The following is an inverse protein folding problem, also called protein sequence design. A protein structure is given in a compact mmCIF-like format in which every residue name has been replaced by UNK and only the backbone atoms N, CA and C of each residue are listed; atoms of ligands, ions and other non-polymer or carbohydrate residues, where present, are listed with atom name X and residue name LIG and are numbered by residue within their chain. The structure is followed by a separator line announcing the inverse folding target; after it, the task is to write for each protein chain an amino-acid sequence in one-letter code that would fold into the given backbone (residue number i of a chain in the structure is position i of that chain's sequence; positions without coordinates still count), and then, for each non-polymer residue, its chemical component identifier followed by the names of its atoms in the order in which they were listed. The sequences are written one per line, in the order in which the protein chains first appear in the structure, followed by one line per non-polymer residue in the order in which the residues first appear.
data_IF_278603065243
#
_entry.id   IF_278603065243
#
_cell.length_a   1.000
_cell.length_b   1.000
_cell.length_c   1.000
_cell.angle_alpha   90.00
_cell.angle_beta   90.00
_cell.angle_gamma   90.00
#
_symmetry.space_group_name_H-M   'P 1'
#
loop_
_entity.id
_entity.type
_entity.pdbx_description
1 polymer ?
#
# COMPACT_ATOMS: atom_id res chain seq x y z
N UNK A 1 24.73 -20.11 60.63
CA UNK A 1 25.38 -20.23 61.36
C UNK A 1 25.17 -20.99 62.58
N UNK A 2 23.82 -19.93 63.02
CA UNK A 2 23.37 -20.51 64.51
C UNK A 2 22.50 -22.30 64.36
N UNK A 3 22.23 -22.84 63.72
CA UNK A 3 21.85 -24.53 64.00
C UNK A 3 22.80 -24.95 63.70
N UNK A 4 24.18 -24.73 63.40
CA UNK A 4 25.07 -25.31 63.33
C UNK A 4 25.94 -25.27 64.54
N UNK A 5 26.43 -24.85 64.98
CA UNK A 5 26.44 -24.31 66.27
C UNK A 5 25.54 -24.93 67.58
N UNK A 6 23.92 -25.11 67.78
CA UNK A 6 22.73 -25.96 68.34
C UNK A 6 23.73 -27.54 67.91
N UNK A 7 24.36 -27.72 66.45
CA UNK A 7 24.70 -29.19 66.55
C UNK A 7 25.71 -29.90 67.19
N UNK A 8 26.62 -28.63 67.10
CA UNK A 8 27.88 -29.03 67.45
C UNK A 8 28.40 -29.22 69.09
N UNK A 9 27.36 -28.26 70.10
CA UNK A 9 27.78 -28.31 71.52
C UNK A 9 26.82 -29.55 72.37
N UNK A 10 26.10 -30.55 72.09
CA UNK A 10 25.43 -31.58 72.61
C UNK A 10 24.80 -31.37 73.82
N UNK A 11 24.67 -30.40 74.36
CA UNK A 11 24.11 -29.64 75.30
C UNK A 11 22.40 -30.37 75.52
N UNK A 12 21.82 -31.27 75.98
CA UNK A 12 20.29 -31.57 76.10
C UNK A 12 19.27 -30.53 76.87
N UNK A 13 18.91 -29.53 75.74
CA UNK A 13 17.48 -28.76 76.39
C UNK A 13 17.12 -28.61 77.76
N UNK A 14 16.95 -29.64 77.61
CA UNK A 14 16.36 -30.12 79.29
C UNK A 14 16.81 -30.19 80.23
N UNK A 15 18.51 -30.30 80.79
CA UNK A 15 19.04 -29.98 81.91
C UNK A 15 19.92 -28.78 81.78
N UNK A 16 20.03 -27.84 80.96
CA UNK A 16 20.38 -26.35 80.87
C UNK A 16 19.01 -25.50 81.90
N UNK A 17 17.67 -26.10 81.05
CA UNK A 17 16.51 -25.10 81.69
C UNK A 17 16.31 -26.01 82.90
N UNK A 18 16.65 -27.01 83.41
CA UNK A 18 16.14 -27.50 84.97
C UNK A 18 17.37 -26.81 85.92
N UNK A 19 18.37 -26.94 85.19
CA UNK A 19 19.49 -26.20 86.07
C UNK A 19 19.05 -24.51 86.22
N UNK A 20 18.87 -23.80 85.20
CA UNK A 20 18.41 -22.42 85.24
C UNK A 20 17.22 -22.23 85.97
N UNK A 21 16.22 -23.02 86.13
CA UNK A 21 15.06 -23.34 86.93
C UNK A 21 15.49 -23.30 88.43
N UNK A 22 16.46 -24.66 88.91
CA UNK A 22 16.46 -24.20 90.29
C UNK A 22 17.27 -23.29 90.98
N UNK A 23 18.83 -22.60 89.80
CA UNK A 23 18.85 -21.65 90.11
C UNK A 23 18.23 -19.92 90.53
N UNK A 24 16.90 -20.31 89.30
CA UNK A 24 16.17 -19.18 89.88
C UNK A 24 15.47 -19.33 91.40
N UNK A 25 15.32 -20.42 91.34
CA UNK A 25 14.20 -20.64 92.59
C UNK A 25 14.75 -20.31 94.07
N UNK A 26 15.64 -20.83 94.07
CA UNK A 26 16.34 -20.67 95.76
C UNK A 26 16.43 -19.20 95.90
N UNK A 27 17.02 -18.15 94.95
CA UNK A 27 16.83 -16.64 95.13
C UNK A 27 15.20 -16.26 95.77
N UNK A 28 14.16 -16.48 94.72
CA UNK A 28 13.15 -16.50 95.08
C UNK A 28 12.77 -16.47 96.58
N UNK A 29 12.98 -18.14 96.68
CA UNK A 29 12.15 -18.29 97.95
C UNK A 29 12.37 -18.28 99.09
N UNK A 30 14.19 -17.35 98.97
CA UNK A 30 15.31 -16.57 100.15
C UNK A 30 14.56 -15.15 100.39
N UNK A 31 13.96 -14.66 99.08
CA UNK A 31 13.59 -13.20 99.10
C UNK A 31 12.34 -13.02 99.71
N UNK A 32 11.30 -14.28 99.16
CA UNK A 32 9.65 -14.32 99.70
C UNK A 32 10.17 -14.41 101.15
N UNK A 33 10.85 -15.54 101.62
CA UNK A 33 11.52 -15.57 103.42
C UNK A 33 11.53 -14.46 104.34
N UNK A 34 12.70 -13.76 103.48
CA UNK A 34 12.74 -12.14 103.81
C UNK A 34 11.97 -11.60 104.17
N UNK A 35 11.15 -11.69 103.26
CA UNK A 35 9.98 -10.11 102.83
C UNK A 35 8.58 -11.05 104.56
N UNK A 36 8.75 -11.96 105.21
CA UNK A 36 8.46 -12.35 105.63
C UNK A 36 8.33 -12.56 106.94
N UNK A 37 9.73 -12.41 107.17
CA UNK A 37 10.26 -12.22 108.67
C UNK A 37 11.10 -11.06 109.41
N UNK A 38 10.79 -11.11 110.91
CA UNK A 38 10.98 -10.25 111.47
C UNK A 38 12.98 -9.54 111.18
N UNK A 39 12.73 -8.57 111.30
CA UNK A 39 14.21 -7.37 111.22
C UNK A 39 15.59 -8.26 111.49
N UNK A 40 15.80 -8.76 112.70
CA UNK A 40 16.40 -9.04 112.56
C UNK A 40 17.31 -10.73 112.24
N UNK A 41 16.06 -11.29 111.68
CA UNK A 41 16.05 -12.49 110.99
C UNK A 41 16.59 -12.55 109.10
N UNK A 42 15.83 -11.15 109.07
CA UNK A 42 16.19 -10.43 107.70
C UNK A 42 17.81 -9.91 107.86
N UNK A 43 18.22 -9.60 108.74
CA UNK A 43 19.79 -9.46 108.45
C UNK A 43 20.63 -10.37 109.11
N UNK A 44 20.05 -11.06 109.63
CA UNK A 44 20.76 -12.99 109.49
C UNK A 44 20.98 -13.15 107.88
N UNK A 45 19.93 -13.51 107.32
CA UNK A 45 19.29 -14.03 105.97
C UNK A 45 20.10 -13.45 105.05
N UNK A 46 20.81 -11.68 105.09
CA UNK A 46 20.97 -11.39 103.90
C UNK A 46 23.11 -11.62 104.22
N UNK A 47 23.12 -11.91 105.74
CA UNK A 47 24.80 -11.85 105.91
C UNK A 47 25.14 -13.34 105.43
N UNK A 48 23.93 -14.29 105.60
CA UNK A 48 24.16 -15.93 105.39
C UNK A 48 24.26 -15.70 104.05
N UNK A 49 23.61 -15.19 103.55
CA UNK A 49 23.57 -15.11 101.48
C UNK A 49 25.10 -14.41 101.18
N UNK A 50 25.41 -13.24 101.75
CA UNK A 50 27.24 -12.78 101.37
C UNK A 50 28.24 -13.93 101.77
N UNK A 51 27.48 -14.81 102.99
CA UNK A 51 28.90 -15.50 103.31
C UNK A 51 28.51 -16.98 102.72
N UNK A 52 27.39 -17.42 101.99
CA UNK A 52 27.15 -18.45 101.57
C UNK A 52 27.91 -18.22 100.29
N UNK A 53 27.57 -16.88 99.14
CA UNK A 53 28.13 -16.37 98.16
C UNK A 53 30.27 -16.42 98.25
N UNK A 54 30.63 -15.73 99.27
CA UNK A 54 31.78 -15.90 99.79
C UNK A 54 32.63 -16.69 99.97
N UNK A 55 32.14 -17.88 100.27
CA UNK A 55 32.91 -18.47 101.37
C UNK A 55 32.02 -20.22 100.64
N UNK A 56 31.64 -20.46 99.37
CA UNK A 56 30.47 -21.29 99.08
C UNK A 56 30.01 -21.94 100.02
N UNK A 57 30.39 -23.78 99.92
CA UNK A 57 29.49 -24.64 101.20
C UNK A 57 29.98 -24.30 102.35
N UNK A 58 31.60 -23.94 102.67
CA UNK A 58 31.60 -23.36 103.93
C UNK A 58 30.75 -22.28 104.38
N UNK A 59 30.76 -21.06 103.71
CA UNK A 59 29.65 -19.79 104.25
C UNK A 59 28.35 -20.47 104.46
N UNK A 60 27.79 -21.40 103.63
CA UNK A 60 26.80 -22.24 103.69
C UNK A 60 26.43 -22.95 105.17
N UNK A 61 27.72 -23.99 105.28
CA UNK A 61 27.87 -24.26 106.51
C UNK A 61 27.82 -23.18 108.16
N UNK A 62 28.61 -22.35 107.59
CA UNK A 62 29.24 -21.49 108.77
C UNK A 62 27.43 -20.38 109.19
N UNK A 63 26.69 -20.42 107.62
CA UNK A 63 25.29 -19.83 108.51
C UNK A 63 24.41 -20.41 108.91
N UNK A 64 24.08 -21.54 108.50
CA UNK A 64 23.46 -22.92 109.32
C UNK A 64 23.53 -22.66 110.28
N UNK A 65 25.03 -22.63 111.19
CA UNK A 65 25.59 -22.64 112.86
C UNK A 65 25.37 -21.37 112.91
N UNK A 66 25.20 -20.60 112.35
CA UNK A 66 24.59 -18.99 112.94
C UNK A 66 22.78 -19.30 113.27
N UNK A 67 22.32 -19.46 111.69
CA UNK A 67 20.73 -19.75 111.81
C UNK A 67 19.96 -20.48 113.07
N UNK A 68 20.86 -21.81 113.22
CA UNK A 68 20.47 -22.83 114.44
C UNK A 68 21.10 -21.92 115.67
N UNK A 69 21.88 -21.34 115.75
CA UNK A 69 22.34 -20.53 117.21
C UNK A 69 21.45 -19.20 117.49
N UNK A 70 21.31 -18.84 116.61
CA UNK A 70 19.77 -17.47 116.09
C UNK A 70 18.66 -18.17 116.75
N UNK A 71 18.33 -19.85 116.39
CA UNK A 71 17.01 -19.98 116.30
C UNK A 71 16.86 -20.68 117.95
N UNK A 72 18.20 -21.01 118.59
CA UNK A 72 17.79 -21.56 119.86
C UNK A 72 17.56 -20.31 120.62
N UNK A 73 17.81 -19.38 120.09
CA UNK A 73 17.91 -17.70 121.32
C UNK A 73 16.89 -17.58 121.17
N UNK A 74 16.33 -16.80 120.03
CA UNK A 74 15.17 -16.73 119.79
C UNK A 74 13.74 -17.39 120.65
N UNK A 75 14.05 -18.79 120.45
CA UNK A 75 12.94 -20.08 121.32
C UNK A 75 13.40 -19.73 122.63
N UNK A 76 14.45 -19.57 123.23
CA UNK A 76 13.99 -19.35 124.56
C UNK A 76 13.57 -17.79 125.11
N UNK A 77 13.88 -17.15 124.48
CA UNK A 77 13.46 -15.32 124.87
C UNK A 77 11.94 -14.99 124.60
N UNK A 78 12.06 -15.23 123.08
CA UNK A 78 10.45 -14.86 122.65
C UNK A 78 9.22 -15.95 122.87
N UNK A 79 7.88 -15.23 123.37
CA UNK A 79 7.24 -16.20 124.50
C UNK A 79 5.60 -16.35 123.64
N UNK A 80 5.65 -15.65 122.25
CA UNK A 80 4.69 -15.66 121.21
C UNK A 80 5.51 -16.53 119.87
N UNK A 81 4.64 -17.26 119.24
CA UNK A 81 4.39 -17.91 117.61
C UNK A 81 5.68 -18.82 117.39
N UNK A 82 6.54 -19.12 118.24
CA UNK A 82 7.73 -20.04 118.20
C UNK A 82 7.62 -21.12 117.04
N UNK A 83 6.19 -21.51 116.55
CA UNK A 83 6.29 -22.42 115.15
C UNK A 83 5.79 -21.56 114.25
N UNK A 84 5.52 -20.35 113.43
CA UNK A 84 6.19 -19.35 112.78
C UNK A 84 7.17 -19.17 112.75
N UNK A 85 7.99 -18.59 113.89
CA UNK A 85 9.95 -18.26 113.58
C UNK A 85 10.08 -19.83 112.97
N UNK A 86 10.04 -20.38 113.52
CA UNK A 86 10.80 -21.74 113.00
C UNK A 86 10.27 -22.26 111.75
N UNK A 87 9.32 -22.16 111.52
CA UNK A 87 8.87 -22.43 109.73
C UNK A 87 9.70 -21.08 108.83
N UNK A 88 9.46 -19.94 108.96
CA UNK A 88 10.35 -19.21 108.28
C UNK A 88 12.01 -19.28 108.51
N UNK A 89 12.99 -20.06 109.55
CA UNK A 89 14.12 -20.44 109.56
C UNK A 89 14.15 -21.21 109.01
N UNK A 90 13.35 -22.48 108.94
CA UNK A 90 13.63 -23.32 108.69
C UNK A 90 13.45 -23.38 106.85
N UNK A 91 12.44 -22.01 106.28
CA UNK A 91 12.43 -21.32 104.79
C UNK A 91 13.45 -21.30 104.59
N UNK A 92 14.25 -20.14 105.15
CA UNK A 92 15.61 -19.64 105.16
C UNK A 92 16.86 -20.78 105.10
N UNK A 93 16.88 -21.59 105.67
CA UNK A 93 17.96 -22.79 105.64
C UNK A 93 17.72 -23.22 104.43
N UNK A 94 16.82 -24.09 103.99
CA UNK A 94 16.22 -24.58 103.23
C UNK A 94 16.36 -23.99 101.56
N UNK A 95 16.31 -22.56 101.50
CA UNK A 95 16.53 -21.56 100.38
C UNK A 95 17.44 -21.37 100.09
N UNK A 96 18.60 -21.21 101.34
CA UNK A 96 20.11 -21.39 101.34
C UNK A 96 20.69 -22.56 100.89
N UNK A 97 20.26 -23.33 101.09
CA UNK A 97 20.82 -24.59 100.39
C UNK A 97 20.46 -24.73 98.87
N UNK A 98 19.13 -24.74 98.53
CA UNK A 98 19.15 -24.62 97.23
C UNK A 98 19.85 -23.58 96.27
N UNK A 99 20.19 -22.42 97.07
CA UNK A 99 20.70 -21.13 96.41
C UNK A 99 22.25 -21.99 96.04
N UNK A 100 22.62 -22.49 97.50
CA UNK A 100 24.13 -22.73 97.21
C UNK A 100 24.60 -23.94 96.51
N UNK A 101 23.57 -25.02 96.01
CA UNK A 101 23.72 -26.11 94.94
C UNK A 101 24.00 -25.49 93.54
N UNK A 102 22.78 -24.66 93.38
CA UNK A 102 22.81 -23.99 92.37
C UNK A 102 24.11 -23.04 91.50
N UNK A 103 24.54 -22.48 92.57
CA UNK A 103 25.71 -22.16 92.37
C UNK A 103 26.96 -22.62 92.17
N UNK A 104 27.57 -23.70 92.76
CA UNK A 104 28.37 -24.63 92.57
C UNK A 104 27.96 -25.63 90.95
N UNK A 105 26.90 -25.94 90.86
CA UNK A 105 26.54 -26.36 89.26
C UNK A 105 26.85 -25.73 88.31
N UNK A 106 26.77 -24.42 88.37
CA UNK A 106 26.62 -23.61 87.14
C UNK A 106 28.38 -23.40 87.02
N UNK A 107 29.17 -23.10 88.50
CA UNK A 107 30.68 -23.47 88.44
C UNK A 107 30.76 -24.64 87.15
N UNK A 108 30.72 -26.00 87.79
CA UNK A 108 30.93 -26.68 87.42
C UNK A 108 30.58 -27.17 85.97
N UNK A 109 29.45 -26.83 85.51
CA UNK A 109 29.24 -26.53 83.95
C UNK A 109 30.17 -25.69 83.09
N UNK A 110 30.44 -24.55 83.54
CA UNK A 110 31.46 -23.21 83.15
C UNK A 110 32.68 -23.87 83.19
N UNK A 111 33.52 -24.68 84.14
CA UNK A 111 34.52 -25.51 83.68
C UNK A 111 34.96 -26.36 82.68
N UNK A 112 33.66 -27.59 82.55
CA UNK A 112 33.45 -28.80 81.61
C UNK A 112 33.81 -28.02 80.19
N UNK A 113 32.97 -26.41 79.97
CA UNK A 113 33.14 -25.80 78.91
C UNK A 113 34.37 -25.43 78.37
N UNK A 114 35.59 -25.52 79.07
CA UNK A 114 36.68 -24.72 78.76
C UNK A 114 37.64 -25.86 78.87
N UNK A 115 37.73 -26.86 79.06
CA UNK A 115 38.76 -28.01 78.69
C UNK A 115 39.26 -28.94 77.93
N UNK A 116 38.88 -28.62 76.43
CA UNK A 116 39.68 -28.72 75.29
C UNK A 116 39.84 -27.93 73.96
N UNK A 117 41.18 -27.00 74.45
CA UNK A 117 41.93 -26.62 73.85
C UNK A 117 42.12 -27.02 72.39
N UNK A 118 42.27 -28.28 72.10
CA UNK A 118 42.83 -29.09 70.97
C UNK A 118 41.31 -28.90 69.91
N UNK A 119 40.31 -28.56 70.70
CA UNK A 119 39.05 -28.86 69.35
C UNK A 119 38.52 -27.39 69.04
N UNK A 120 39.11 -26.40 69.73
CA UNK A 120 39.51 -25.13 68.92
C UNK A 120 40.26 -24.97 67.93
N UNK A 121 41.15 -25.75 68.30
CA UNK A 121 42.62 -25.95 67.07
C UNK A 121 42.04 -26.33 65.77
N UNK A 122 41.59 -27.61 66.41
CA UNK A 122 41.21 -28.60 65.01
C UNK A 122 40.24 -27.73 64.05
N UNK A 123 38.80 -27.31 64.83
CA UNK A 123 37.66 -26.34 64.13
C UNK A 123 38.22 -25.16 63.35
N UNK A 124 39.45 -24.59 64.11
CA UNK A 124 40.03 -23.61 62.87
C UNK A 124 40.95 -23.90 61.79
N UNK A 125 41.53 -25.22 61.97
CA UNK A 125 41.91 -25.90 60.73
C UNK A 125 40.53 -26.12 59.65
N UNK A 126 39.77 -26.20 60.24
CA UNK A 126 38.74 -26.82 58.91
C UNK A 126 38.08 -25.12 58.62
N UNK A 127 37.64 -24.12 59.32
CA UNK A 127 37.72 -22.96 59.11
C UNK A 127 38.42 -22.32 58.02
N UNK A 128 39.80 -22.25 58.00
CA UNK A 128 40.95 -22.01 57.26
C UNK A 128 40.59 -23.06 55.75
N UNK A 129 40.71 -24.78 56.13
CA UNK A 129 40.79 -25.59 54.92
C UNK A 129 39.13 -25.10 54.16
N UNK A 130 38.05 -24.71 54.93
CA UNK A 130 36.98 -24.01 54.02
C UNK A 130 37.25 -22.55 53.27
N UNK A 131 37.85 -22.02 53.90
CA UNK A 131 37.70 -21.01 53.41
C UNK A 131 38.60 -21.22 52.18
N UNK A 132 39.81 -21.70 51.98
CA UNK A 132 40.48 -22.21 50.95
C UNK A 132 39.56 -22.91 49.63
N UNK A 133 38.93 -23.87 50.28
CA UNK A 133 37.98 -24.45 49.40
C UNK A 133 36.87 -23.41 48.43
N UNK A 134 36.38 -22.46 49.39
CA UNK A 134 35.63 -21.04 48.72
C UNK A 134 36.30 -20.57 48.49
N UNK A 135 37.23 -20.06 48.59
CA UNK A 135 38.46 -19.23 47.40
C UNK A 135 38.73 -19.51 46.21
N UNK A 136 38.80 -21.19 45.95
CA UNK A 136 39.08 -21.65 45.01
C UNK A 136 38.16 -21.96 44.03
N UNK A 137 36.75 -22.33 44.78
CA UNK A 137 35.74 -22.24 44.21
C UNK A 137 35.52 -21.10 43.77
N UNK A 138 35.46 -19.82 44.30
CA UNK A 138 35.27 -18.55 43.23
C UNK A 138 35.96 -17.91 42.37
N UNK A 139 37.29 -18.15 42.11
CA UNK A 139 38.26 -18.21 40.73
C UNK A 139 37.44 -19.36 39.97
N UNK A 140 37.39 -20.65 40.44
CA UNK A 140 36.80 -21.23 38.82
C UNK A 140 35.60 -20.84 38.82
N UNK A 141 34.03 -19.95 39.26
CA UNK A 141 33.35 -19.43 38.88
C UNK A 141 34.00 -18.11 38.39
N UNK A 142 34.84 -17.37 38.07
CA UNK A 142 35.14 -16.24 38.01
C UNK A 142 35.77 -16.83 36.11
N UNK A 143 36.58 -17.83 36.37
CA UNK A 143 36.83 -18.34 35.16
C UNK A 143 35.74 -18.65 34.19
N UNK A 144 34.70 -19.18 34.44
CA UNK A 144 33.93 -20.08 33.93
C UNK A 144 33.03 -18.52 33.68
N UNK A 145 32.74 -18.07 34.35
CA UNK A 145 31.77 -16.37 33.61
C UNK A 145 32.45 -16.17 32.41
N UNK A 146 34.27 -15.93 32.94
CA UNK A 146 34.66 -15.31 31.84
C UNK A 146 34.65 -15.94 30.05
N UNK A 147 34.90 -17.31 30.83
CA UNK A 147 34.43 -17.86 29.30
C UNK A 147 32.77 -17.93 28.78
N UNK A 148 32.09 -17.80 29.30
CA UNK A 148 30.50 -17.82 29.19
C UNK A 148 30.11 -16.27 28.52
N UNK A 149 31.00 -15.25 29.08
CA UNK A 149 31.66 -13.74 28.38
C UNK A 149 31.50 -13.99 26.94
N UNK A 150 33.13 -14.73 27.19
CA UNK A 150 33.67 -14.59 25.63
C UNK A 150 32.82 -15.64 24.22
N UNK A 151 32.40 -16.62 25.17
CA UNK A 151 31.33 -17.52 24.41
C UNK A 151 29.73 -17.05 24.15
N UNK A 152 29.74 -15.71 24.33
CA UNK A 152 28.32 -15.01 24.03
C UNK A 152 29.40 -13.99 23.16
N UNK A 153 30.10 -13.08 23.56
CA UNK A 153 30.90 -11.72 22.90
C UNK A 153 31.03 -12.52 21.40
N UNK A 154 31.35 -13.96 21.04
CA UNK A 154 31.76 -14.57 19.92
C UNK A 154 29.91 -14.70 18.83
N UNK A 155 29.85 -14.93 20.42
CA UNK A 155 28.02 -15.53 19.35
C UNK A 155 27.75 -14.20 18.51
N UNK A 156 27.59 -13.39 19.62
CA UNK A 156 26.85 -12.17 19.03
C UNK A 156 27.78 -11.10 18.08
N UNK A 157 28.89 -11.35 17.30
CA UNK A 157 29.64 -11.31 16.42
C UNK A 157 29.67 -12.30 15.07
N UNK A 158 29.26 -12.83 14.99
CA UNK A 158 28.93 -14.47 14.69
C UNK A 158 27.61 -14.20 14.07
N UNK A 159 26.46 -13.84 14.45
CA UNK A 159 25.47 -13.29 14.58
C UNK A 159 25.19 -11.93 13.57
N UNK A 160 25.84 -11.12 14.07
CA UNK A 160 26.01 -10.02 13.51
C UNK A 160 26.29 -9.84 11.92
N UNK A 161 27.55 -11.18 12.07
CA UNK A 161 27.97 -11.57 10.00
C UNK A 161 26.85 -11.91 9.72
N UNK A 162 25.87 -12.91 10.17
CA UNK A 162 24.96 -13.82 9.56
C UNK A 162 23.97 -12.42 9.24
N UNK A 163 23.58 -11.95 9.97
CA UNK A 163 22.59 -10.58 9.44
C UNK A 163 23.25 -10.33 8.05
N UNK A 164 24.36 -9.29 8.44
CA UNK A 164 24.70 -8.74 7.33
C UNK A 164 24.73 -9.80 5.76
N UNK A 165 25.14 -11.02 5.75
CA UNK A 165 25.38 -11.88 4.90
C UNK A 165 23.79 -12.25 4.51
N UNK A 166 22.36 -12.34 5.07
CA UNK A 166 21.20 -12.19 5.08
C UNK A 166 20.94 -10.62 4.15
N UNK A 167 21.35 -9.57 4.70
CA UNK A 167 20.73 -8.41 3.92
C UNK A 167 21.86 -8.27 2.54
N UNK A 168 22.93 -8.91 2.50
CA UNK A 168 23.60 -9.08 1.32
C UNK A 168 22.51 -9.76 0.24
N UNK A 169 21.91 -11.38 0.64
CA UNK A 169 21.62 -12.13 0.45
C UNK A 169 20.14 -11.57 -0.28
N UNK A 170 19.10 -10.94 0.19
CA UNK A 170 18.24 -9.98 0.19
C UNK A 170 18.53 -9.04 -0.97
N UNK A 171 19.44 -8.03 -1.02
CA UNK A 171 19.90 -7.68 -2.14
C UNK A 171 20.17 -8.10 -3.23
N UNK A 172 21.01 -8.81 -3.72
CA UNK A 172 21.20 -9.73 -4.60
C UNK A 172 19.98 -10.65 -5.03
N UNK A 173 19.06 -11.45 -4.02
CA UNK A 173 18.08 -11.77 -4.86
C UNK A 173 16.91 -10.49 -5.48
N UNK A 174 17.26 -9.01 -5.18
CA UNK A 174 16.16 -8.03 -5.38
C UNK A 174 16.87 -7.78 -6.58
N UNK A 175 17.99 -7.83 -7.09
CA UNK A 175 18.91 -7.55 -8.10
C UNK A 175 18.44 -8.32 -9.19
N UNK A 176 18.93 -9.90 -8.62
CA UNK A 176 18.04 -10.80 -9.49
C UNK A 176 16.79 -10.49 -9.92
N UNK A 177 15.65 -10.52 -9.61
CA UNK A 177 14.13 -10.25 -9.58
C UNK A 177 13.95 -9.37 -10.64
N UNK A 178 14.40 -8.37 -10.83
CA UNK A 178 14.37 -7.01 -11.54
C UNK A 178 15.51 -7.23 -13.10
N UNK A 179 16.33 -8.19 -12.77
CA UNK A 179 17.09 -8.71 -13.73
C UNK A 179 15.94 -9.86 -14.76
N UNK A 180 15.52 -10.93 -14.27
CA UNK A 180 14.46 -11.32 -14.54
C UNK A 180 13.14 -10.69 -15.01
N UNK A 181 12.64 -9.85 -14.34
CA UNK A 181 11.77 -8.76 -14.90
C UNK A 181 12.07 -8.08 -16.19
N UNK A 182 13.44 -7.21 -16.35
CA UNK A 182 13.80 -6.83 -17.57
C UNK A 182 14.11 -7.84 -18.31
N UNK A 183 14.45 -9.04 -18.28
CA UNK A 183 14.73 -10.53 -19.35
C UNK A 183 13.48 -11.06 -19.89
N UNK A 184 12.45 -10.64 -19.20
CA UNK A 184 11.12 -11.17 -19.44
C UNK A 184 10.01 -10.01 -20.27
N UNK A 185 10.26 -8.57 -19.85
CA UNK A 185 9.96 -7.60 -20.66
C UNK A 185 10.65 -7.66 -21.94
N UNK A 186 12.07 -7.92 -22.29
CA UNK A 186 12.46 -8.02 -23.64
C UNK A 186 12.53 -9.22 -24.58
N UNK A 187 11.78 -10.47 -23.50
CA UNK A 187 11.15 -11.58 -24.41
C UNK A 187 10.56 -11.47 -24.97
N UNK A 188 9.60 -10.72 -23.83
CA UNK A 188 7.87 -10.40 -24.70
C UNK A 188 7.95 -9.22 -25.42
N UNK A 189 8.96 -8.64 -25.96
CA UNK A 189 9.24 -7.82 -26.95
C UNK A 189 9.24 -8.62 -28.35
N UNK A 190 10.89 -9.12 -27.81
CA UNK A 190 11.29 -10.31 -29.39
C UNK A 190 9.65 -11.22 -29.66
N UNK A 191 9.30 -12.07 -29.07
CA UNK A 191 8.28 -12.43 -29.41
C UNK A 191 7.20 -11.49 -30.41
N UNK A 192 6.95 -10.30 -30.05
CA UNK A 192 5.84 -9.74 -30.50
C UNK A 192 6.40 -9.02 -32.00
N UNK A 193 8.02 -9.18 -32.10
CA UNK A 193 8.92 -8.79 -33.02
C UNK A 193 8.80 -10.20 -34.16
N UNK A 194 8.92 -11.30 -33.54
CA UNK A 194 8.72 -12.49 -34.18
C UNK A 194 7.17 -12.56 -34.90
N UNK A 195 5.88 -12.64 -34.01
CA UNK A 195 4.90 -12.43 -34.54
C UNK A 195 4.59 -11.56 -35.92
N UNK A 196 5.06 -10.21 -35.58
CA UNK A 196 5.08 -8.94 -36.58
C UNK A 196 5.98 -9.58 -38.00
N UNK A 197 6.95 -10.41 -37.76
CA UNK A 197 7.42 -10.83 -38.86
C UNK A 197 7.09 -12.07 -39.76
N UNK A 198 5.92 -13.05 -38.82
CA UNK A 198 5.30 -14.52 -39.03
C UNK A 198 4.20 -13.57 -39.91
N UNK A 199 3.55 -12.75 -39.49
CA UNK A 199 2.54 -11.64 -40.39
C UNK A 199 3.00 -11.49 -41.78
N UNK A 200 4.05 -10.52 -41.93
CA UNK A 200 5.17 -9.77 -43.11
C UNK A 200 4.98 -11.46 -43.88
N UNK A 201 5.41 -12.46 -43.52
CA UNK A 201 6.08 -13.74 -44.25
C UNK A 201 4.81 -14.08 -44.77
N UNK A 202 3.62 -13.96 -43.88
CA UNK A 202 2.45 -15.17 -44.45
C UNK A 202 1.87 -14.02 -45.66
N UNK A 203 2.02 -12.63 -45.64
CA UNK A 203 1.64 -11.42 -46.83
C UNK A 203 2.35 -11.82 -47.84
N UNK A 204 3.91 -12.08 -47.60
CA UNK A 204 4.55 -12.36 -48.88
C UNK A 204 4.31 -13.38 -49.49
N UNK A 205 3.54 -14.54 -49.18
CA UNK A 205 3.22 -15.95 -49.29
C UNK A 205 1.39 -15.63 -49.84
N UNK A 206 1.00 -14.77 -49.21
CA UNK A 206 -0.80 -14.47 -50.14
C UNK A 206 0.02 -13.81 -51.63
N UNK A 207 0.96 -12.84 -51.60
CA UNK A 207 0.83 -11.85 -53.06
C UNK A 207 1.80 -13.26 -53.58
N UNK A 208 2.57 -14.11 -52.97
CA UNK A 208 3.25 -14.78 -54.19
C UNK A 208 2.66 -15.75 -54.95
N UNK A 209 1.42 -16.35 -53.93
CA UNK A 209 0.58 -17.08 -54.24
C UNK A 209 -0.32 -16.22 -55.39
N UNK A 210 -1.00 -15.07 -55.64
CA UNK A 210 -1.47 -14.25 -56.42
C UNK A 210 -0.80 -13.75 -57.51
N UNK A 211 0.46 -13.52 -57.46
CA UNK A 211 1.46 -13.71 -58.88
C UNK A 211 1.51 -15.18 -59.31
N UNK A 212 1.29 -16.46 -58.28
CA UNK A 212 1.80 -17.56 -59.53
C UNK A 212 0.39 -18.27 -59.67
N UNK A 213 -0.95 -17.95 -59.64
CA UNK A 213 -1.81 -17.76 -60.34
C UNK A 213 -2.36 -17.44 -61.90
N UNK A 214 -1.24 -17.90 -62.51
CA UNK A 214 -0.86 -17.36 -64.10
C UNK A 214 -2.33 -17.66 -64.94
N UNK A 215 -3.58 -18.08 -64.50
CA UNK A 215 -4.29 -17.77 -64.93
C UNK A 215 -5.03 -16.79 -64.73
N UNK A 216 -4.90 -15.81 -63.69
CA UNK A 216 -5.60 -14.70 -63.06
C UNK A 216 -4.70 -13.96 -63.71
N UNK A 217 -3.25 -13.67 -63.81
CA UNK A 217 -2.30 -12.73 -64.57
C UNK A 217 -2.85 -12.32 -65.82
N UNK A 218 -2.87 -14.06 -66.61
CA UNK A 218 -3.44 -14.05 -68.03
C UNK A 218 -5.05 -13.68 -68.70
N UNK A 219 -5.76 -13.59 -67.43
CA UNK A 219 -7.20 -12.96 -67.94
C UNK A 219 -7.13 -11.55 -67.37
N UNK A 220 -6.37 -10.87 -66.63
CA UNK A 220 -6.35 -9.52 -66.51
C UNK A 220 -5.18 -9.18 -67.82
N UNK A 221 -4.48 -9.64 -68.23
CA UNK A 221 -3.75 -9.30 -69.67
C UNK A 221 -4.65 -9.27 -70.94
N UNK A 222 -5.63 -10.28 -70.60
CA UNK A 222 -6.71 -10.35 -71.90
C UNK A 222 -7.91 -9.33 -71.34
N UNK A 223 -7.95 -9.02 -70.54
CA UNK A 223 -8.82 -7.56 -70.52
C UNK A 223 -8.04 -6.13 -70.75
N UNK A 224 -6.81 -6.08 -70.55
CA UNK A 224 -5.98 -4.79 -70.43
C UNK A 224 -5.73 -4.77 -72.38
N UNK A 225 -5.11 -6.26 -72.82
CA UNK A 225 -5.36 -6.19 -74.40
C UNK A 225 -6.82 -5.65 -74.61
N UNK A 226 -8.02 -6.04 -74.25
CA UNK A 226 -9.18 -5.26 -75.17
C UNK A 226 -9.22 -4.11 -74.32
N UNK A 227 -8.99 -3.81 -73.78
CA UNK A 227 -8.65 -1.79 -73.22
C UNK A 227 -8.03 -1.85 -74.35
N UNK A 228 -6.95 -1.79 -74.64
CA UNK A 228 -6.20 -1.46 -75.65
C UNK A 228 -6.49 -1.87 -77.17
N UNK A 229 -7.14 -2.42 -77.53
CA UNK A 229 -7.60 -2.67 -78.60
C UNK A 229 -9.20 -1.95 -78.68
N UNK A 230 -9.95 -1.84 -78.01
CA UNK A 230 -10.99 -0.96 -77.46
C UNK A 230 -10.71 0.72 -77.95
N UNK A 231 -9.66 1.03 -77.42
CA UNK A 231 -8.89 2.58 -77.16
C UNK A 231 -8.25 2.72 -78.62
N UNK A 232 -7.33 1.79 -79.37
CA UNK A 232 -7.07 1.59 -80.57
C UNK A 232 -8.19 1.89 -82.05
N UNK A 233 -9.10 1.03 -81.60
CA UNK A 233 -10.81 1.35 -82.00
C UNK A 233 -11.14 2.62 -82.41
N UNK A 234 -11.42 3.54 -80.68
CA UNK A 234 -12.02 4.57 -80.68
C UNK A 234 -10.85 5.75 -81.46
N UNK A 235 -9.67 5.10 -81.23
CA UNK A 235 -8.34 6.27 -82.32
C UNK A 235 -8.30 6.49 -83.60
N UNK A 236 -9.00 5.01 -84.25
CA UNK A 236 -9.35 5.14 -85.60
C UNK A 236 -10.40 5.92 -85.95
N UNK A 237 -11.26 5.56 -85.37
CA UNK A 237 -12.49 6.32 -85.74
C UNK A 237 -12.65 7.62 -85.40
N UNK A 238 -12.01 8.15 -84.26
CA UNK A 238 -11.73 9.80 -83.96
C UNK A 238 -10.98 10.24 -84.85
N UNK A 239 -9.68 9.28 -85.62
CA UNK A 239 -8.92 10.11 -86.79
C UNK A 239 -9.81 9.80 -87.83
N UNK A 240 -10.98 9.04 -88.13
CA UNK A 240 -11.38 8.86 -89.82
C UNK A 240 -12.38 9.91 -89.16
N UNK A 241 -12.96 10.81 -88.25
CA UNK A 241 -13.65 11.88 -88.47
C UNK A 241 -13.69 13.05 -88.36
N UNK A 242 -12.11 12.84 -87.78
CA UNK A 242 -10.78 14.21 -87.96
C UNK A 242 -10.67 14.22 -89.38
N UNK A 243 -10.58 13.21 -89.98
CA UNK A 243 -10.37 13.37 -91.89
C UNK A 243 -11.85 14.04 -92.13
N UNK A 244 -12.78 13.26 -91.97
CA UNK A 244 -13.94 13.92 -92.32
C UNK A 244 -14.47 15.23 -92.28
N UNK A 245 -13.87 15.96 -90.85
CA UNK A 245 -14.17 17.29 -90.61
C UNK A 245 -13.10 18.27 -91.40
N UNK A 246 -11.63 17.50 -91.36
CA UNK A 246 -10.45 18.55 -92.61
C UNK A 246 -11.55 18.43 -94.27
N UNK A 247 -11.75 17.42 -94.85
CA UNK A 247 -12.58 17.43 -95.95
C UNK A 247 -13.78 18.59 -95.90
N UNK A 248 -14.72 18.55 -95.45
CA UNK A 248 -15.65 19.16 -94.48
C UNK A 248 -15.55 20.40 -94.63
N UNK A 249 -14.00 21.21 -93.59
CA UNK A 249 -13.86 22.21 -93.78
C UNK A 249 -13.19 22.63 -95.08
N UNK A 250 -12.52 21.81 -96.29
CA UNK A 250 -11.67 22.27 -96.98
C UNK A 250 -12.91 22.40 -97.87
N UNK A 251 -13.81 22.23 -98.14
CA UNK A 251 -15.35 22.37 -99.05
C UNK A 251 -15.65 23.88 -98.80
N UNK A 252 -15.75 23.58 -97.25
CA UNK A 252 -16.25 25.24 -96.84
C UNK A 252 -15.34 26.41 -97.40
N UNK A 253 -14.35 25.92 -97.42
CA UNK A 253 -12.64 27.28 -97.91
C UNK A 253 -12.63 27.41 -99.02
N UNK A 254 -13.39 26.01 -100.09
CA UNK A 254 -13.63 26.51 -100.91
C UNK A 254 -14.82 27.02 -101.40
N UNK A 255 -16.37 27.11 -100.75
CA UNK A 255 -16.83 27.82 -101.29
C UNK A 255 -17.17 28.74 -100.79
N UNK A 256 -16.17 29.39 -99.51
CA UNK A 256 -15.51 30.51 -99.25
C UNK A 256 -14.62 31.29 -100.37
N UNK A 257 -13.91 30.46 -101.17
CA UNK A 257 -12.95 31.50 -102.06
C UNK A 257 -13.94 31.94 -103.18
N UNK A 258 -14.95 30.91 -103.72
CA UNK A 258 -15.96 31.38 -104.62
C UNK A 258 -16.64 32.64 -104.06
N UNK A 259 -17.09 32.47 -102.75
CA UNK A 259 -17.87 33.64 -102.34
C UNK A 259 -17.15 34.76 -102.57
N UNK A 260 -16.05 34.77 -102.17
CA UNK A 260 -14.99 35.99 -102.62
C UNK A 260 -14.49 36.49 -103.91
N UNK A 261 -14.19 35.73 -104.81
CA UNK A 261 -14.19 35.50 -106.52
C UNK A 261 -15.90 36.30 -107.12
N UNK A 262 -16.67 35.91 -106.45
CA UNK A 262 -18.00 36.50 -106.62
C UNK A 262 -18.55 37.30 -106.32
N UNK A 263 -17.58 37.90 -104.79
CA UNK A 263 -17.76 39.65 -104.80
C UNK A 263 -17.13 40.44 -105.31
N UNK A 264 -15.71 40.11 -105.78
CA UNK A 264 -14.70 40.49 -106.32
C UNK A 264 -15.81 41.11 -107.63
N UNK A 265 -15.81 39.79 -108.11
CA UNK A 265 -16.79 40.19 -109.86
C UNK A 265 -17.91 41.22 -109.75
N UNK A 266 -18.35 41.04 -108.20
CA UNK A 266 -19.76 41.80 -108.39
C UNK A 266 -18.90 43.25 -108.02
N UNK A 267 -18.38 43.74 -106.80
CA UNK A 267 -17.84 45.26 -106.77
C UNK A 267 -16.77 45.68 -107.90
N UNK A 268 -16.25 44.50 -108.74
CA UNK A 268 -15.56 45.23 -110.75
C UNK A 268 -16.81 45.50 -110.89
N UNK A 269 -17.85 45.19 -111.51
CA UNK A 269 -18.92 45.26 -111.81
C UNK A 269 -19.87 46.74 -111.45
N UNK A 270 -19.62 46.85 -110.07
CA UNK A 270 -20.64 48.25 -109.34
C UNK A 270 -19.26 49.13 -109.90
N UNK A 271 -18.22 49.17 -109.88
CA UNK A 271 -17.29 50.06 -109.96
C UNK A 271 -17.24 50.46 -111.74
N UNK A 272 -17.62 49.47 -112.67
CA UNK A 272 -17.65 50.14 -114.04
C UNK A 272 -19.40 50.71 -113.85
N UNK A 273 -19.78 50.35 -113.71
CA UNK A 273 -21.33 50.93 -114.11
C UNK A 273 -21.82 52.31 -113.13
N UNK A 274 -20.94 52.46 -111.80
CA UNK A 274 -20.98 53.60 -111.41
C UNK A 274 -20.45 54.53 -111.90
N UNK A 275 -19.25 54.28 -112.15
CA UNK A 275 -17.92 54.98 -113.50
C UNK A 275 -18.81 55.45 -114.71
N UNK A 276 -19.62 54.34 -115.42
CA UNK A 276 -20.45 54.69 -116.74
C UNK A 276 -21.27 55.53 -116.48
N UNK A 277 -22.35 55.22 -115.19
CA UNK A 277 -23.34 56.68 -114.94
C UNK A 277 -22.88 57.82 -114.23
N UNK A 278 -21.41 57.59 -113.82
CA UNK A 278 -21.02 59.46 -113.28
C UNK A 278 -20.26 60.41 -114.65
N UNK A 279 -19.61 59.09 -115.76
CA UNK A 279 -19.97 59.51 -117.08
C UNK A 279 -21.39 60.27 -117.78
N UNK A 280 -22.17 59.55 -117.72
CA UNK A 280 -23.03 59.66 -118.73
C UNK A 280 -23.48 61.39 -118.14
N UNK A 281 -23.58 61.35 -116.24
CA UNK A 281 -24.20 62.31 -116.13
C UNK A 281 -23.31 63.88 -115.87
N UNK A 282 -21.94 63.19 -115.79
CA UNK A 282 -21.06 64.73 -116.58
C UNK A 282 -21.43 65.15 -118.36
N UNK A 283 -21.82 64.11 -119.05
CA UNK A 283 -21.86 64.24 -120.06
C UNK A 283 -22.99 65.10 -120.26
N UNK A 284 -24.62 64.80 -119.71
CA UNK A 284 -25.30 65.38 -119.66
C UNK A 284 -25.34 66.89 -119.05
N UNK A 285 -24.96 67.28 -117.38
CA UNK A 285 -23.99 68.00 -117.52
C UNK A 285 -23.30 69.05 -118.44
N UNK A 286 -22.23 69.10 -119.15
CA UNK A 286 -22.01 69.39 -120.28
C UNK A 286 -23.15 69.78 -121.26
N UNK A 287 -23.73 68.59 -121.86
CA UNK A 287 -24.29 69.39 -123.02
C UNK A 287 -25.42 70.07 -121.97
N UNK A 288 -26.23 70.62 -121.49
CA UNK A 288 -26.71 71.57 -120.54
C UNK A 288 -26.12 72.95 -120.48
N UNK A 289 -24.50 72.76 -120.30
CA UNK A 289 -24.22 74.04 -120.37
C UNK A 289 -23.55 74.58 -121.42
N UNK A 290 -23.76 73.80 -122.43
CA UNK A 290 -23.95 74.09 -123.95
C UNK A 290 -25.02 75.09 -124.46
N UNK A 291 -25.89 73.84 -123.81
CA UNK A 291 -27.26 74.57 -124.46
C UNK A 291 -28.12 75.20 -123.50
N UNK A 292 -26.85 75.78 -122.36
CA UNK A 292 -27.81 77.15 -121.76
C UNK A 292 -26.71 78.19 -122.62
N UNK A 293 -25.38 77.86 -122.46
CA UNK A 293 -24.49 79.21 -123.38
C UNK A 293 -25.19 79.84 -124.63
N UNK A 294 -26.15 78.89 -125.51
CA UNK A 294 -26.40 79.32 -126.49
C UNK A 294 -27.47 80.14 -126.23
N UNK A 295 -28.66 79.22 -125.16
CA UNK A 295 -29.55 80.35 -124.50
C UNK A 295 -29.43 81.63 -123.95
N UNK A 296 -27.91 81.76 -123.57
CA UNK A 296 -27.74 82.86 -123.23
C UNK A 296 -27.64 83.68 -123.88
N UNK A 297 -27.33 83.46 -125.42
CA UNK A 297 -26.65 84.24 -126.65
C UNK A 297 -27.83 84.54 -126.86
N UNK A 298 -28.96 83.85 -127.26
CA UNK A 298 -30.64 84.34 -128.06
C UNK A 298 -31.39 84.43 -126.79
N UNK A 299 -31.05 85.09 -125.55
CA UNK A 299 -31.70 85.85 -124.57
C UNK A 299 -31.15 87.65 -124.68
N UNK A 300 -30.14 87.32 -124.76
CA UNK A 300 -29.94 89.27 -124.75
C UNK A 300 -30.27 89.87 -125.88
N UNK A 301 -30.44 89.02 -127.31
CA UNK A 301 -31.04 90.02 -128.05
C UNK A 301 -33.25 90.26 -128.10
N UNK A 302 -33.82 89.40 -126.99
CA UNK A 302 -34.76 89.93 -127.11
C UNK A 302 -35.35 90.26 -125.65
N UNK A 303 -34.85 91.88 -125.47
CA UNK A 303 -35.37 92.43 -124.03
C UNK A 303 -35.99 93.44 -124.39
N UNK A 304 -36.93 93.82 -124.74
CA UNK A 304 -38.14 94.32 -124.30
C UNK A 304 -39.44 93.46 -124.48
N UNK A 305 -39.80 92.84 -123.45
CA UNK A 305 -41.35 93.81 -122.98
C UNK A 305 -41.13 92.40 -121.11
N UNK A 306 -41.38 93.38 -120.29
CA UNK A 306 -42.93 94.23 -120.17
C UNK A 306 -43.45 93.00 -119.36
N UNK A 307 -43.61 92.84 -118.00
CA UNK A 307 -44.14 93.27 -117.41
C UNK A 307 -45.75 93.11 -116.56
N UNK A 308 -45.70 91.69 -117.37
CA UNK A 308 -47.52 91.26 -116.48
C UNK A 308 -47.40 90.15 -115.86
N UNK A 309 -48.14 89.50 -114.89
CA UNK A 309 -48.17 88.34 -113.80
C UNK A 309 -46.90 88.25 -112.78
N UNK A 310 -45.84 89.76 -112.91
CA UNK A 310 -45.72 89.51 -111.27
C UNK A 310 -46.91 89.70 -110.07
N UNK A 311 -46.45 89.37 -109.03
CA UNK A 311 -46.74 89.45 -108.05
C UNK A 311 -48.34 88.85 -107.26
N UNK A 312 -48.35 87.18 -107.43
CA UNK A 312 -49.44 86.87 -106.04
C UNK A 312 -49.11 85.66 -106.56
N UNK A 313 -49.20 84.27 -105.91
CA UNK A 313 -49.27 84.66 -104.06
C UNK A 313 -48.51 83.15 -103.89
N UNK A 314 -47.09 83.01 -103.10
CA UNK A 314 -47.01 83.03 -101.60
C UNK A 314 -47.59 81.86 -100.65
N UNK A 315 -46.91 81.63 -100.04
CA UNK A 315 -47.42 80.47 -98.87
C UNK A 315 -47.88 78.87 -99.43
N UNK A 316 -47.76 77.75 -98.37
CA UNK A 316 -46.64 77.66 -97.61
C UNK A 316 -46.67 76.14 -97.54
N UNK A 317 -45.61 75.69 -97.40
CA UNK A 317 -44.66 74.75 -96.27
C UNK A 317 -44.59 73.48 -95.24
N UNK A 318 -44.19 72.41 -95.36
CA UNK A 318 -44.21 71.52 -94.13
C UNK A 318 -44.88 70.28 -94.23
N UNK A 319 -44.87 69.17 -93.94
CA UNK A 319 -43.35 68.25 -93.41
C UNK A 319 -43.82 66.95 -93.93
N UNK A 320 -43.06 66.06 -94.33
CA UNK A 320 -41.90 64.96 -93.40
C UNK A 320 -42.00 64.19 -92.41
N UNK A 321 -41.24 63.06 -92.71
CA UNK A 321 -41.02 62.34 -91.56
C UNK A 321 -41.57 60.99 -90.86
N UNK A 322 -41.80 59.35 -90.71
CA UNK A 322 -40.48 58.67 -90.85
C UNK A 322 -40.70 57.08 -90.35
N UNK A 323 -39.47 55.96 -91.15
CA UNK A 323 -38.96 54.87 -90.61
C UNK A 323 -39.51 53.87 -89.54
N UNK A 324 -38.81 52.76 -89.69
CA UNK A 324 -38.66 51.31 -88.43
C UNK A 324 -39.28 50.49 -88.24
N UNK A 325 -39.65 49.69 -87.54
CA UNK A 325 -38.38 48.53 -87.57
C UNK A 325 -38.85 47.16 -86.96
N UNK A 326 -38.28 45.67 -87.90
CA UNK A 326 -37.90 44.65 -87.36
C UNK A 326 -38.11 43.51 -86.08
N UNK A 327 -38.35 41.96 -87.10
CA UNK A 327 -37.67 40.90 -85.96
C UNK A 327 -38.38 40.17 -84.40
N UNK A 328 -38.80 39.17 -84.80
CA UNK A 328 -38.36 37.93 -84.17
C UNK A 328 -38.99 37.15 -82.59
N UNK A 329 -39.61 36.13 -82.85
CA UNK A 329 -39.06 34.38 -82.52
C UNK A 329 -39.09 33.73 -80.80
N UNK A 330 -39.91 32.48 -80.74
CA UNK A 330 -40.13 31.06 -80.09
C UNK A 330 -39.83 31.07 -78.63
N UNK A 331 -40.08 30.15 -78.06
CA UNK A 331 -41.61 29.28 -77.34
C UNK A 331 -41.13 28.67 -75.75
N UNK A 332 -42.32 27.68 -75.22
CA UNK A 332 -42.18 26.49 -74.41
C UNK A 332 -41.90 27.03 -72.69
N UNK A 333 -42.26 26.37 -72.04
CA UNK A 333 -42.90 25.08 -71.64
C UNK A 333 -43.90 24.91 -70.34
N UNK A 334 -43.81 23.88 -69.60
CA UNK A 334 -45.01 23.18 -68.35
C UNK A 334 -44.64 23.49 -67.30
N UNK A 335 -44.83 23.33 -65.98
CA UNK A 335 -45.77 22.59 -65.30
C UNK A 335 -46.19 22.41 -63.87
N UNK A 336 -47.27 22.47 -63.29
CA UNK A 336 -47.47 21.18 -62.27
C UNK A 336 -47.99 22.43 -60.39
N UNK A 337 -49.05 22.17 -60.28
CA UNK A 337 -49.60 22.06 -58.77
C UNK A 337 -50.25 20.61 -58.30
N UNK A 338 -50.83 20.04 -57.25
CA UNK A 338 -50.79 19.95 -56.10
C UNK A 338 -50.92 18.89 -54.73
N UNK A 339 -51.75 18.95 -53.47
CA UNK A 339 -51.25 17.94 -52.67
C UNK A 339 -49.81 17.26 -51.78
N UNK A 340 -49.72 18.16 -50.66
CA UNK A 340 -48.40 18.39 -50.21
C UNK A 340 -48.24 17.99 -48.77
N UNK A 341 -49.75 17.87 -48.30
CA UNK A 341 -50.00 17.55 -46.93
C UNK A 341 -50.26 16.51 -45.97
N UNK A 342 -51.04 15.97 -46.37
CA UNK A 342 -51.39 14.55 -46.16
C UNK A 342 -50.26 13.51 -46.09
N UNK A 343 -49.18 13.95 -46.77
CA UNK A 343 -47.85 12.30 -47.08
C UNK A 343 -47.35 13.17 -45.43
N UNK A 344 -47.57 14.05 -44.92
CA UNK A 344 -46.65 14.69 -44.02
C UNK A 344 -46.31 13.76 -42.79
N UNK A 345 -47.89 13.70 -42.29
CA UNK A 345 -48.13 12.99 -41.12
C UNK A 345 -47.87 11.69 -40.89
N UNK A 346 -47.86 10.75 -42.16
CA UNK A 346 -47.10 9.30 -42.34
C UNK A 346 -46.02 9.39 -42.27
N UNK A 347 -45.12 10.11 -42.72
CA UNK A 347 -43.81 9.97 -42.71
C UNK A 347 -43.01 10.33 -41.27
N UNK A 348 -44.06 11.28 -40.44
CA UNK A 348 -43.27 11.33 -38.44
C UNK A 348 -44.10 9.98 -38.26
N UNK A 349 -44.80 9.69 -38.30
CA UNK A 349 -45.01 7.96 -37.48
C UNK A 349 -44.01 6.78 -38.75
N UNK A 350 -43.52 6.95 -39.49
CA UNK A 350 -42.34 5.67 -39.94
C UNK A 350 -41.20 6.57 -39.90
N UNK A 351 -40.85 7.67 -39.36
CA UNK A 351 -39.40 7.96 -38.78
C UNK A 351 -39.14 7.94 -37.26
N UNK A 352 -40.65 7.61 -36.79
CA UNK A 352 -40.38 7.22 -35.38
C UNK A 352 -40.38 5.71 -35.65
N UNK A 353 -40.95 5.19 -36.36
CA UNK A 353 -40.87 3.55 -35.63
C UNK A 353 -39.33 3.23 -36.52
N UNK A 354 -38.73 4.00 -37.80
CA UNK A 354 -37.64 3.43 -38.09
C UNK A 354 -36.64 3.88 -37.44
N UNK A 355 -36.60 5.06 -36.38
CA UNK A 355 -35.83 5.33 -35.02
C UNK A 355 -35.55 4.16 -33.96
N UNK A 356 -36.80 3.85 -33.83
CA UNK A 356 -36.93 2.73 -32.90
C UNK A 356 -36.30 1.35 -33.22
N UNK A 357 -36.63 0.79 -34.45
CA UNK A 357 -36.24 0.15 -34.99
C UNK A 357 -34.64 0.05 -34.94
N UNK A 358 -34.22 0.58 -35.48
CA UNK A 358 -32.64 1.65 -35.37
C UNK A 358 -31.80 0.96 -34.07
N UNK A 359 -32.40 1.57 -33.27
CA UNK A 359 -32.67 1.60 -31.40
C UNK A 359 -32.16 -0.05 -31.24
N UNK A 360 -33.56 -0.75 -31.60
CA UNK A 360 -33.51 -2.05 -31.58
C UNK A 360 -31.99 -2.81 -31.79
N UNK A 361 -31.97 -2.72 -33.33
CA UNK A 361 -30.62 -3.24 -33.78
C UNK A 361 -29.08 -3.46 -33.38
N UNK A 362 -29.37 -1.54 -32.67
CA UNK A 362 -28.25 -1.49 -31.75
C UNK A 362 -28.22 -1.99 -30.63
N UNK A 363 -29.04 -2.63 -29.88
CA UNK A 363 -28.87 -2.83 -28.81
C UNK A 363 -28.81 -4.26 -29.31
N UNK A 364 -29.40 -4.79 -30.22
CA UNK A 364 -29.28 -6.33 -30.57
C UNK A 364 -27.83 -6.39 -31.11
N UNK A 365 -27.11 -5.71 -31.70
CA UNK A 365 -25.68 -5.88 -32.35
C UNK A 365 -24.79 -5.75 -31.18
N UNK A 366 -24.92 -4.84 -29.93
CA UNK A 366 -24.35 -4.88 -28.41
C UNK A 366 -24.72 -5.96 -27.84
N UNK A 367 -25.31 -6.20 -28.23
CA UNK A 367 -26.08 -7.64 -27.28
C UNK A 367 -25.53 -8.84 -28.18
N UNK A 368 -25.13 -9.02 -29.31
CA UNK A 368 -24.06 -10.26 -29.88
C UNK A 368 -22.43 -9.59 -30.13
N UNK A 369 -21.86 -8.41 -30.17
CA UNK A 369 -21.06 -8.27 -29.48
C UNK A 369 -20.60 -8.29 -28.15
N UNK A 370 -21.31 -7.91 -27.33
CA UNK A 370 -21.39 -8.17 -26.20
C UNK A 370 -21.03 -10.05 -25.43
N UNK A 371 -21.51 -10.63 -26.50
CA UNK A 371 -21.64 -12.07 -26.58
C UNK A 371 -20.74 -12.80 -27.08
N UNK A 372 -20.05 -12.20 -27.75
CA UNK A 372 -18.74 -12.91 -28.42
C UNK A 372 -17.77 -12.37 -27.65
N UNK A 373 -17.69 -11.12 -27.11
CA UNK A 373 -16.50 -10.37 -26.14
C UNK A 373 -16.49 -11.65 -24.65
N UNK A 374 -17.96 -12.38 -24.77
CA UNK A 374 -17.93 -12.91 -22.86
C UNK A 374 -17.53 -14.47 -23.88
N UNK A 375 -18.02 -14.80 -25.26
CA UNK A 375 -17.49 -16.37 -25.21
C UNK A 375 -15.86 -16.41 -25.69
N UNK A 376 -15.22 -15.16 -26.31
CA UNK A 376 -14.19 -15.15 -25.87
C UNK A 376 -13.02 -15.02 -25.18
N UNK A 377 -13.56 -14.35 -23.67
CA UNK A 377 -13.03 -13.69 -22.85
C UNK A 377 -13.27 -15.50 -22.05
N UNK A 378 -14.46 -15.96 -22.06
CA UNK A 378 -14.76 -17.76 -21.29
C UNK A 378 -13.20 -18.56 -22.10
N UNK A 379 -12.81 -18.80 -23.46
CA UNK A 379 -12.16 -19.62 -23.89
C UNK A 379 -10.77 -18.96 -23.47
N UNK A 380 -10.51 -17.49 -23.69
CA UNK A 380 -9.12 -17.01 -23.27
C UNK A 380 -8.79 -17.47 -22.01
N UNK A 381 -10.19 -17.60 -20.97
CA UNK A 381 -9.90 -17.76 -19.54
C UNK A 381 -9.84 -19.39 -19.43
N UNK A 382 -10.49 -20.08 -19.77
CA UNK A 382 -10.32 -21.66 -20.18
C UNK A 382 -8.60 -22.12 -20.76
N UNK A 383 -8.29 -21.02 -21.29
CA UNK A 383 -6.59 -21.49 -21.88
C UNK A 383 -5.79 -20.68 -20.75
N UNK A 384 -6.19 -19.61 -20.35
CA UNK A 384 -5.36 -19.37 -19.18
C UNK A 384 -5.41 -20.27 -17.89
N UNK A 385 -6.35 -21.24 -17.18
CA UNK A 385 -6.69 -21.93 -16.61
C UNK A 385 -5.50 -22.76 -17.38
N UNK A 386 -5.90 -23.76 -18.24
CA UNK A 386 -5.24 -25.21 -19.23
C UNK A 386 -3.43 -24.70 -18.94
N UNK A 387 -3.36 -23.53 -19.40
CA UNK A 387 -2.14 -23.30 -18.71
C UNK A 387 -1.32 -23.13 -17.77
N UNK A 388 -1.89 -22.96 -16.74
CA UNK A 388 -1.76 -22.55 -15.85
C UNK A 388 -1.36 -23.97 -14.87
N UNK A 389 -2.17 -24.91 -15.69
CA UNK A 389 -2.26 -26.43 -14.81
C UNK A 389 -1.45 -26.86 -15.66
N UNK A 390 -0.78 -26.65 -16.92
CA UNK A 390 0.28 -27.39 -17.70
C UNK A 390 1.54 -26.91 -16.75
N UNK A 391 1.73 -25.96 -16.83
CA UNK A 391 3.11 -25.00 -15.92
C UNK A 391 2.90 -25.66 -14.56
N UNK A 392 2.14 -25.78 -13.59
CA UNK A 392 2.25 -26.32 -12.46
C UNK A 392 2.58 -27.91 -12.35
N UNK A 393 2.33 -28.83 -14.03
CA UNK A 393 2.62 -29.84 -13.64
C UNK A 393 4.23 -29.62 -14.03
N UNK A 394 4.67 -28.83 -15.20
CA UNK A 394 6.25 -28.81 -15.77
C UNK A 394 6.85 -28.39 -14.21
N UNK A 395 6.73 -27.37 -13.20
CA UNK A 395 7.37 -27.21 -12.45
C UNK A 395 6.95 -28.12 -11.51
N UNK A 396 6.01 -28.87 -11.12
CA UNK A 396 6.19 -30.06 -10.84
C UNK A 396 7.14 -31.29 -11.26
N UNK A 397 7.24 -31.52 -12.57
CA UNK A 397 8.13 -32.46 -12.53
C UNK A 397 9.68 -32.04 -13.44
N UNK A 398 9.61 -31.06 -13.05
CA UNK A 398 10.92 -30.66 -12.97
C UNK A 398 11.90 -30.69 -11.31
N UNK A 399 11.06 -30.71 -10.41
CA UNK A 399 11.70 -31.72 -9.03
C UNK A 399 12.26 -32.93 -9.06
N UNK A 400 11.43 -33.76 -10.39
CA UNK A 400 12.52 -34.93 -11.07
C UNK A 400 14.00 -35.04 -11.11
N UNK A 401 14.37 -34.05 -12.17
CA UNK A 401 15.81 -34.13 -12.18
C UNK A 401 16.73 -33.51 -11.75
N UNK A 402 16.04 -32.68 -10.13
CA UNK A 402 17.14 -32.11 -9.05
C UNK A 402 17.69 -32.88 -8.85
N UNK A 403 18.65 -32.51 -8.29
CA UNK A 403 20.14 -33.74 -7.08
C UNK A 403 19.34 -34.08 -6.27
N UNK A 404 19.59 -35.28 -5.79
CA UNK A 404 19.49 -35.70 -4.64
C UNK A 404 19.86 -34.66 -3.70
N UNK A 405 20.62 -33.92 -3.59
CA UNK A 405 21.53 -32.87 -2.36
C UNK A 405 20.30 -31.54 -2.82
N UNK A 406 19.77 -31.65 -3.78
CA UNK A 406 18.91 -30.42 -4.21
C UNK A 406 16.82 -31.00 -3.32
N UNK A 407 17.07 -32.18 -3.64
CA UNK A 407 16.07 -32.95 -2.70
C UNK A 407 15.63 -33.19 -1.54
N UNK A 408 17.09 -33.24 -0.78
CA UNK A 408 17.11 -33.18 0.92
C UNK A 408 17.02 -32.01 1.06
N UNK A 409 17.91 -30.70 0.39
CA UNK A 409 17.46 -29.19 0.85
C UNK A 409 15.95 -29.29 0.80
N UNK A 410 15.43 -29.19 0.04
CA UNK A 410 13.70 -29.14 -0.42
C UNK A 410 13.26 -29.63 0.83
N UNK A 411 13.33 -30.85 1.10
CA UNK A 411 12.55 -31.94 2.16
C UNK A 411 12.88 -30.89 3.82
N UNK A 412 14.89 -30.71 4.04
CA UNK A 412 14.68 -29.76 4.80
C UNK A 412 14.07 -28.28 4.85
N UNK A 413 13.93 -28.03 4.02
CA UNK A 413 12.89 -26.67 3.99
C UNK A 413 11.95 -26.93 4.40
N UNK A 414 10.76 -27.99 3.47
CA UNK A 414 9.56 -28.43 4.56
C UNK A 414 9.36 -28.50 5.57
N UNK A 415 10.56 -28.91 6.00
CA UNK A 415 10.64 -29.66 7.22
C UNK A 415 10.68 -28.07 8.49
N UNK A 416 11.68 -27.10 8.03
CA UNK A 416 11.66 -26.03 8.62
C UNK A 416 10.68 -24.67 8.17
N UNK A 417 10.12 -24.97 7.63
CA UNK A 417 8.63 -24.15 7.11
C UNK A 417 7.45 -25.43 8.21
N UNK A 418 7.66 -26.46 8.51
CA UNK A 418 6.70 -27.01 9.33
C UNK A 418 6.99 -26.72 10.66
N UNK A 419 7.82 -26.60 11.21
CA UNK A 419 8.77 -26.05 12.68
C UNK A 419 8.22 -24.72 12.75
N UNK A 420 8.66 -23.93 11.71
CA UNK A 420 8.51 -22.38 11.71
C UNK A 420 6.92 -22.14 12.12
N UNK A 421 5.62 -22.63 11.21
CA UNK A 421 4.56 -22.96 11.87
C UNK A 421 3.90 -23.31 12.86
N UNK A 422 4.47 -24.44 13.89
CA UNK A 422 4.36 -24.83 14.88
C UNK A 422 5.19 -23.71 15.86
N UNK A 423 5.82 -23.43 15.67
CA UNK A 423 6.53 -22.27 16.58
C UNK A 423 5.64 -20.47 16.15
N UNK A 424 4.94 -20.50 15.47
CA UNK A 424 4.14 -19.27 14.86
C UNK A 424 2.60 -19.45 15.85
N UNK A 425 2.11 -20.94 15.79
CA UNK A 425 1.24 -20.95 16.58
C UNK A 425 1.56 -21.30 18.13
N UNK A 426 2.44 -21.64 18.10
CA UNK A 426 2.95 -21.36 19.85
C UNK A 426 2.75 -20.14 20.07
N UNK A 427 3.58 -19.18 19.47
CA UNK A 427 3.77 -17.58 19.78
C UNK A 427 2.63 -17.12 19.82
N UNK A 428 1.24 -17.22 19.03
CA UNK A 428 -0.07 -17.25 19.15
C UNK A 428 -0.84 -17.41 20.42
N UNK A 429 -0.73 -18.82 20.75
CA UNK A 429 -1.11 -19.34 22.07
C UNK A 429 -0.28 -18.74 23.31
N UNK A 430 0.46 -17.87 23.29
CA UNK A 430 1.30 -17.45 24.46
C UNK A 430 1.04 -16.16 24.64
N UNK A 431 0.47 -15.40 23.36
CA UNK A 431 -0.14 -13.83 23.03
C UNK A 431 -1.52 -14.19 23.43
N UNK A 432 -2.32 -15.07 23.47
CA UNK A 432 -3.50 -15.06 23.71
C UNK A 432 -3.49 -15.73 25.67
N UNK A 433 -2.53 -16.28 25.84
CA UNK A 433 -2.19 -16.34 27.43
C UNK A 433 -2.16 -15.38 28.13
N UNK A 434 -1.21 -14.47 27.55
CA UNK A 434 -0.48 -13.30 27.87
C UNK A 434 -2.00 -12.05 28.29
N UNK A 435 -2.89 -12.40 27.44
CA UNK A 435 -4.20 -11.60 27.06
C UNK A 435 -5.25 -11.67 28.14
N UNK A 436 -5.50 -13.58 28.58
CA UNK A 436 -5.98 -13.97 29.58
C UNK A 436 -5.32 -13.75 31.04
N UNK A 437 -4.13 -13.23 31.07
CA UNK A 437 -3.67 -13.00 32.50
C UNK A 437 -3.53 -11.70 32.51
N UNK A 438 -3.48 -10.72 31.41
CA UNK A 438 -4.00 -9.22 31.54
C UNK A 438 -5.50 -9.04 32.03
N UNK A 439 -6.50 -9.60 31.58
CA UNK A 439 -7.45 -9.22 31.58
C UNK A 439 -8.04 -9.59 32.53
N UNK A 440 -7.82 -11.05 33.77
CA UNK A 440 -7.65 -11.36 34.53
C UNK A 440 -6.92 -10.66 35.90
N UNK A 441 -6.51 -9.67 35.69
CA UNK A 441 -5.53 -8.72 36.16
C UNK A 441 -6.05 -7.11 36.73
N UNK A 442 -7.10 -6.90 35.40
CA UNK A 442 -7.74 -5.68 35.08
C UNK A 442 -9.40 -5.97 36.14
N UNK A 443 -9.60 -7.25 35.75
CA UNK A 443 -10.68 -7.67 36.43
C UNK A 443 -10.62 -7.90 38.28
N UNK A 444 -9.59 -8.32 38.63
CA UNK A 444 -9.10 -8.29 40.50
C UNK A 444 -9.16 -7.23 40.70
N UNK A 445 -8.76 -6.25 39.96
CA UNK A 445 -8.53 -4.76 40.58
C UNK A 445 -10.26 -4.07 40.21
N UNK A 446 -11.32 -4.42 39.95
CA UNK A 446 -12.41 -4.02 39.88
C UNK A 446 -13.22 -4.40 40.40
N UNK A 447 -13.06 -5.77 40.99
CA UNK A 447 -14.03 -6.58 42.46
C UNK A 447 -12.86 -5.94 43.54
N UNK A 448 -12.20 -5.32 43.60
CA UNK A 448 -11.42 -4.77 45.00
C UNK A 448 -11.94 -3.21 45.26
N UNK A 449 -12.23 -2.57 43.79
CA UNK A 449 -12.84 -1.31 44.39
C UNK A 449 -13.98 -1.29 44.27
N UNK A 450 -14.91 -2.28 44.51
CA UNK A 450 -16.31 -2.43 44.62
C UNK A 450 -16.12 -3.06 46.51
N UNK A 451 -15.53 -4.07 46.91
CA UNK A 451 -15.27 -4.08 48.74
C UNK A 451 -15.00 -2.82 49.30
N UNK A 452 -14.06 -2.42 48.70
CA UNK A 452 -13.65 -1.09 49.55
C UNK A 452 -14.66 0.53 49.44
N UNK A 453 -16.11 0.08 48.94
CA UNK A 453 -16.90 0.76 49.35
C UNK A 453 -18.07 0.67 50.03
N UNK A 454 -18.16 -0.63 50.84
CA UNK A 454 -19.04 -1.38 51.35
C UNK A 454 -18.94 -0.36 52.93
N UNK A 455 -17.67 -0.53 53.32
CA UNK A 455 -17.06 0.24 54.38
C UNK A 455 -16.80 1.59 54.61
N UNK A 456 -18.20 2.44 54.18
CA UNK A 456 -18.22 3.83 54.71
C UNK A 456 -19.09 4.01 55.45
N UNK A 457 -18.41 4.19 57.33
CA UNK A 457 -19.61 4.51 58.02
C UNK A 457 -20.20 5.78 57.78
N UNK A 458 -21.39 5.41 58.47
CA UNK A 458 -22.56 7.24 58.83
C UNK A 458 -21.61 7.99 59.41
N UNK A 459 -21.60 9.10 58.73
CA UNK A 459 -21.07 10.19 59.76
C UNK A 459 -21.83 10.47 61.31
N UNK A 460 -21.57 10.46 62.66
CA UNK A 460 -21.76 10.82 63.29
C UNK A 460 -22.22 12.57 63.21
N UNK A 461 -23.12 12.93 63.51
CA UNK A 461 -23.19 14.40 63.77
C UNK A 461 -23.09 14.69 65.20
N UNK A 462 -21.92 15.37 65.48
CA UNK A 462 -21.43 15.92 66.61
C UNK A 462 -21.98 16.94 67.07
N UNK A 463 -23.24 17.50 67.24
CA UNK A 463 -23.08 18.92 68.16
C UNK A 463 -21.90 19.47 68.91
N UNK A 464 -21.63 20.71 68.14
CA UNK A 464 -20.91 22.02 69.02
C UNK A 464 -21.02 22.80 69.58
N UNK A 465 -21.66 22.77 70.32
CA UNK A 465 -22.31 24.40 70.93
C UNK A 465 -20.90 24.42 71.88
N UNK A 466 -20.25 26.12 72.06
CA UNK A 466 -19.95 27.23 72.75
C UNK A 466 -18.01 26.40 73.18
N UNK A 467 -17.39 26.99 74.11
CA UNK A 467 -17.22 28.30 74.07
C UNK A 467 -16.04 29.10 74.47
N UNK A 468 -15.46 30.01 73.80
CA UNK A 468 -13.79 30.38 74.31
C UNK A 468 -12.85 29.36 73.48
#
# INVERSE_FOLDING_TARGET
MQRVLKKIFLIDEKTENTLKFWVLLGPFFLLLSIILAPFELAVLATAALFLSYRFKFKGLFLSLIALTAFSLYTQVNLVENHLWNLGLEASIALSLIITAFGLDEIKNFISHKRENPQDLLNLQQQINENQKAFENTEKNYQVNINQLTNDLDTKAENLKLTYLENENLKKDLTENTQRKDYLLNELDQKVKETEDLQVKLDELYEKISFLKDEEFLLEKNKTSLKEIEELKNLSATLSQEKEKFVSELSEKDRKIQELEKNIQKVSQNLNSKENEKILLELNEKKQKIINLENKLTDLEKNKPNIDELHKKLKDTQIELKTLKQTKNHTPLTSENITDKELLKEYDNKNRELSKLNSLYVQLKDQFNEKQRVLHKTRQDLFHAQENFTALKKELNDDFKDLSDNEKSLMKDLDKTESELKVYKQENQNLQDLIGELLEKSSSKNEEKIFEEKEEIPEPEVTDQKELF
#
